data_IF_933825580273
#
_entry.id   IF_933825580273
#
_cell.length_a   1.000
_cell.length_b   1.000
_cell.length_c   1.000
_cell.angle_alpha   90.00
_cell.angle_beta   90.00
_cell.angle_gamma   90.00
#
_symmetry.space_group_name_H-M   'P 1'
#
loop_
_entity.id
_entity.type
_entity.pdbx_description
1 polymer ?
#
# COMPACT_ATOMS: atom_id res chain seq x y z
N UNK A 1 -6.93 -14.30 -14.81
CA UNK A 1 -6.81 -15.58 -13.96
C UNK A 1 -8.16 -15.33 -13.19
N UNK A 2 -9.43 -15.56 -13.08
CA UNK A 2 -10.74 -15.21 -12.96
C UNK A 2 -10.89 -16.37 -11.82
N UNK A 3 -10.12 -16.61 -11.23
CA UNK A 3 -10.58 -17.32 -9.77
C UNK A 3 -11.95 -17.34 -9.20
N UNK A 4 -13.13 -17.97 -9.38
CA UNK A 4 -13.99 -18.17 -8.29
C UNK A 4 -13.46 -17.78 -6.51
N UNK A 5 -13.44 -17.06 -6.47
CA UNK A 5 -13.46 -16.41 -5.10
C UNK A 5 -15.04 -17.06 -4.48
N UNK A 6 -14.75 -17.91 -4.09
CA UNK A 6 -15.92 -18.63 -3.07
C UNK A 6 -16.13 -17.67 -2.14
N UNK A 7 -17.88 -17.76 -1.91
CA UNK A 7 -17.95 -16.49 -1.16
C UNK A 7 -17.67 -16.81 0.61
N UNK A 8 -17.63 -18.24 0.38
CA UNK A 8 -16.83 -18.38 2.19
C UNK A 8 -15.56 -17.99 2.22
N UNK A 9 -14.82 -18.07 0.91
CA UNK A 9 -13.48 -17.24 1.43
C UNK A 9 -13.01 -16.11 1.72
N UNK A 10 -13.88 -15.08 1.80
CA UNK A 10 -13.80 -13.47 1.60
C UNK A 10 -14.54 -13.62 2.95
N UNK A 11 -15.64 -14.14 3.49
CA UNK A 11 -16.16 -14.36 4.57
C UNK A 11 -15.44 -14.40 6.01
N UNK A 12 -14.81 -15.35 5.42
CA UNK A 12 -14.19 -16.25 6.61
C UNK A 12 -12.80 -15.12 7.24
N UNK A 13 -12.46 -14.16 5.81
CA UNK A 13 -11.14 -13.23 6.30
C UNK A 13 -11.34 -12.26 6.73
N UNK A 14 -12.59 -11.97 7.13
CA UNK A 14 -13.78 -10.31 7.96
C UNK A 14 -13.94 -11.25 8.70
N UNK A 15 -14.33 -12.28 9.33
CA UNK A 15 -14.69 -12.89 10.83
C UNK A 15 -12.99 -12.86 11.26
N UNK A 16 -11.72 -13.67 10.80
CA UNK A 16 -10.42 -13.61 10.71
C UNK A 16 -10.16 -13.07 12.06
N UNK A 17 -10.63 -11.51 10.81
CA UNK A 17 -10.38 -9.73 11.57
C UNK A 17 -10.92 -9.55 12.84
N UNK A 18 -12.21 -9.90 12.98
CA UNK A 18 -12.86 -9.63 14.24
C UNK A 18 -12.71 -10.45 15.21
N UNK A 19 -12.13 -11.78 14.90
CA UNK A 19 -11.98 -12.58 15.84
C UNK A 19 -10.40 -12.59 16.29
N UNK A 20 -9.39 -11.50 15.54
CA UNK A 20 -8.05 -11.22 16.63
C UNK A 20 -8.33 -9.62 17.34
N UNK A 21 -9.38 -9.02 16.82
CA UNK A 21 -9.49 -7.66 17.68
C UNK A 21 -10.10 -8.12 19.10
N UNK A 22 -11.47 -9.24 19.25
CA UNK A 22 -11.83 -9.79 20.41
C UNK A 22 -10.62 -10.36 21.59
N UNK A 23 -9.73 -11.42 20.70
CA UNK A 23 -9.25 -12.52 21.41
C UNK A 23 -7.74 -12.47 21.67
N UNK A 24 -7.26 -12.05 20.73
CA UNK A 24 -5.96 -11.91 20.95
C UNK A 24 -4.84 -10.47 20.81
N UNK A 25 -5.30 -9.13 20.44
CA UNK A 25 -4.83 -7.98 20.02
C UNK A 25 -6.17 -7.15 20.72
N UNK A 26 -5.86 -6.02 20.96
CA UNK A 26 -6.41 -4.68 21.41
C UNK A 26 -7.43 -4.35 20.23
N UNK A 27 -8.67 -3.91 20.04
CA UNK A 27 -9.54 -3.41 19.09
C UNK A 27 -8.47 -2.47 18.04
N UNK A 28 -7.79 -1.26 19.06
CA UNK A 28 -7.10 -0.18 18.49
C UNK A 28 -6.29 -0.61 17.91
N UNK A 29 -5.27 -1.38 18.12
CA UNK A 29 -4.01 -2.20 17.58
C UNK A 29 -4.29 -2.77 16.11
N UNK A 30 -5.34 -3.31 15.96
CA UNK A 30 -5.94 -4.24 14.64
C UNK A 30 -6.62 -3.07 13.88
N UNK A 31 -7.27 -1.90 14.11
CA UNK A 31 -7.92 -0.74 12.82
C UNK A 31 -5.96 0.13 12.62
N UNK A 32 -5.49 0.25 13.54
CA UNK A 32 -4.16 0.89 13.55
C UNK A 32 -2.99 -0.02 12.23
N UNK A 33 -3.54 -1.40 12.15
CA UNK A 33 -2.74 -2.49 11.37
C UNK A 33 -3.70 -2.53 9.91
N UNK A 34 -4.74 -2.42 10.31
CA UNK A 34 -5.74 -2.18 9.13
C UNK A 34 -5.63 -1.09 8.08
N UNK A 35 -5.24 -0.08 8.75
CA UNK A 35 -5.09 1.14 7.79
C UNK A 35 -3.57 0.54 7.14
N UNK A 36 -2.84 0.71 7.98
CA UNK A 36 -1.38 0.22 7.26
C UNK A 36 -1.49 -0.78 6.20
N UNK A 37 -2.28 -1.82 6.07
CA UNK A 37 -2.46 -2.26 5.26
C UNK A 37 -3.40 -1.95 4.38
N UNK A 38 -4.40 -1.11 4.33
CA UNK A 38 -4.46 -0.79 3.44
C UNK A 38 -3.49 0.76 2.54
N UNK A 39 -2.62 1.39 3.51
CA UNK A 39 -1.74 2.15 3.28
C UNK A 39 -0.70 1.46 1.74
N UNK A 40 -0.46 -0.30 2.32
CA UNK A 40 0.52 -0.89 1.51
C UNK A 40 -0.18 -1.40 0.29
N UNK A 41 -1.75 -1.26 0.13
CA UNK A 41 -2.28 -1.86 -1.14
C UNK A 41 -2.88 -3.64 -0.76
N UNK A 42 -2.01 -3.40 0.14
CA UNK A 42 -2.47 -5.47 0.83
C UNK A 42 -3.49 -5.06 2.12
N UNK A 43 -5.05 -5.44 1.62
CA UNK A 43 -5.85 -5.45 2.71
C UNK A 43 -6.22 -7.23 2.85
N UNK A 44 -5.41 -8.08 3.15
CA UNK A 44 -5.48 -9.41 3.38
C UNK A 44 -5.43 -10.09 4.94
N UNK A 45 -6.20 -10.82 4.84
CA UNK A 45 -5.34 -10.96 6.73
C UNK A 45 -4.32 -11.33 6.71
N UNK A 46 -3.59 -12.21 6.20
CA UNK A 46 -2.36 -12.55 6.10
C UNK A 46 -1.27 -11.22 6.39
N UNK A 47 -1.60 -10.33 5.43
CA UNK A 47 -0.69 -9.16 5.82
C UNK A 47 -0.95 -8.08 7.39
N UNK A 48 -2.05 -8.15 7.41
CA UNK A 48 -2.55 -7.41 8.81
C UNK A 48 -2.28 -8.32 9.82
N UNK A 49 -2.12 -9.74 9.69
CA UNK A 49 -1.33 -10.40 11.04
C UNK A 49 0.25 -10.62 10.77
N UNK A 50 1.19 -9.77 9.85
CA UNK A 50 2.25 -9.89 9.46
C UNK A 50 2.63 -8.77 9.62
N UNK A 51 1.79 -7.78 9.52
CA UNK A 51 1.47 -6.58 10.75
C UNK A 51 2.07 -6.28 12.01
N UNK A 52 0.84 -6.83 12.39
CA UNK A 52 0.98 -7.36 14.45
C UNK A 52 1.80 -8.08 14.64
N UNK A 53 2.41 -9.03 14.13
CA UNK A 53 3.50 -9.69 14.61
C UNK A 53 5.03 -9.31 14.57
N UNK A 54 5.06 -8.15 13.64
CA UNK A 54 6.34 -7.51 13.41
C UNK A 54 6.07 -6.06 14.53
N UNK A 55 4.82 -6.13 15.34
CA UNK A 55 4.46 -4.55 15.93
C UNK A 55 4.45 -3.10 14.68
N UNK A 56 3.99 -3.38 13.51
CA UNK A 56 4.32 -2.38 13.11
C UNK A 56 2.87 -1.42 12.88
N UNK A 57 2.24 -2.14 13.38
CA UNK A 57 0.74 -0.89 14.11
C UNK A 57 1.45 0.51 14.73
N UNK A 58 2.00 0.41 15.94
CA UNK A 58 3.09 1.26 16.57
C UNK A 58 3.50 2.10 15.99
N UNK A 59 4.36 1.93 14.65
CA UNK A 59 5.42 2.47 13.58
C UNK A 59 4.37 3.59 12.93
N UNK A 60 4.69 5.46 12.76
CA UNK A 60 4.02 6.00 12.40
C UNK A 60 4.47 5.55 10.50
N UNK A 61 3.21 5.98 9.80
CA UNK A 61 3.63 5.29 8.43
C UNK A 61 3.53 6.68 7.67
N UNK A 62 4.50 7.94 8.29
CA UNK A 62 5.16 8.47 7.26
C UNK A 62 6.42 7.94 6.58
N UNK A 63 6.52 7.97 5.00
CA UNK A 63 7.77 7.80 4.25
C UNK A 63 8.62 8.39 4.65
N UNK A 64 10.17 7.27 5.06
CA UNK A 64 10.97 8.42 5.04
C UNK A 64 11.18 9.07 3.87
N UNK A 65 11.85 10.26 4.43
CA UNK A 65 11.76 11.38 2.92
C UNK A 65 12.93 10.67 2.12
N UNK A 66 12.40 10.66 1.34
CA UNK A 66 13.45 10.13 -0.11
C UNK A 66 14.91 10.55 -0.29
N UNK A 67 15.99 9.58 -0.20
CA UNK A 67 17.32 10.04 -0.34
C UNK A 67 16.74 11.08 -1.18
N UNK A 68 17.96 12.44 -1.21
CA UNK A 68 17.87 13.61 -1.91
C UNK A 68 17.85 13.18 -3.71
N UNK A 69 17.73 14.05 -4.25
CA UNK A 69 17.70 13.64 -5.99
C UNK A 69 19.08 13.22 -5.74
N UNK A 70 19.73 12.20 -6.71
CA UNK A 70 21.07 12.15 -6.84
C UNK A 70 21.81 12.84 -8.48
N UNK A 71 22.41 13.95 -8.20
CA UNK A 71 22.58 14.87 -9.66
C UNK A 71 23.93 13.89 -9.86
N UNK A 72 23.95 13.29 -11.47
CA UNK A 72 24.61 12.99 -12.43
C UNK A 72 24.25 13.34 -13.56
N UNK A 73 25.36 13.31 -14.52
CA UNK A 73 25.51 13.65 -15.25
C UNK A 73 24.21 13.38 -16.62
N UNK A 74 24.54 11.75 -16.60
CA UNK A 74 23.31 10.88 -17.00
C UNK A 74 21.73 10.72 -16.72
N UNK A 75 21.60 11.10 -15.18
CA UNK A 75 20.22 11.25 -15.04
C UNK A 75 19.44 12.66 -15.59
N UNK A 76 18.37 12.88 -16.11
CA UNK A 76 17.57 13.37 -16.65
C UNK A 76 16.79 13.84 -15.58
N UNK A 77 16.70 15.18 -15.00
CA UNK A 77 15.95 15.82 -13.95
C UNK A 77 14.89 15.46 -14.21
N UNK A 78 14.08 15.82 -13.32
CA UNK A 78 12.12 16.17 -13.53
C UNK A 78 11.87 17.09 -14.61
N UNK A 79 12.68 18.20 -14.69
CA UNK A 79 12.72 19.49 -15.83
C UNK A 79 12.24 18.76 -17.16
N UNK A 80 13.31 17.53 -17.62
CA UNK A 80 13.59 17.06 -18.53
C UNK A 80 12.21 16.44 -19.15
N UNK A 81 11.30 15.51 -17.79
CA UNK A 81 9.99 14.86 -18.24
C UNK A 81 8.83 15.93 -18.23
N UNK A 82 8.90 17.07 -17.24
CA UNK A 82 7.72 18.19 -17.70
C UNK A 82 7.73 18.52 -19.07
N UNK A 83 8.68 19.05 -19.56
CA UNK A 83 8.96 19.77 -20.92
C UNK A 83 8.36 18.68 -22.01
N UNK A 84 8.96 17.83 -21.55
CA UNK A 84 8.28 16.08 -22.84
C UNK A 84 6.67 16.03 -22.61
N UNK A 85 6.35 16.55 -21.52
CA UNK A 85 4.69 16.19 -21.18
C UNK A 85 4.40 17.38 -21.86
N UNK A 86 4.68 19.02 -21.78
CA UNK A 86 4.27 19.92 -21.82
C UNK A 86 4.26 20.20 -23.80
N UNK A 87 5.04 19.13 -24.26
CA UNK A 87 4.83 19.28 -25.88
C UNK A 87 4.35 18.39 -26.35
N UNK A 88 3.38 17.55 -25.73
CA UNK A 88 2.32 16.39 -26.11
C UNK A 88 1.27 16.72 -26.63
N UNK A 89 0.76 18.41 -27.27
CA UNK A 89 -0.14 18.63 -28.54
C UNK A 89 0.03 19.02 -29.55
N UNK A 90 0.64 18.33 -30.49
CA UNK A 90 0.77 18.51 -31.67
C UNK A 90 0.68 16.92 -32.36
N UNK A 91 -0.58 16.44 -33.14
CA UNK A 91 -0.69 16.06 -34.05
C UNK A 91 -0.16 14.41 -34.34
N UNK A 92 -1.12 13.69 -33.47
CA UNK A 92 -0.98 12.17 -33.77
C UNK A 92 -2.07 12.21 -34.87
N UNK A 93 -1.96 12.64 -36.38
CA UNK A 93 -3.07 11.89 -37.30
C UNK A 93 -2.16 10.53 -37.46
N UNK A 94 -3.32 9.49 -37.26
CA UNK A 94 -3.23 8.23 -37.64
C UNK A 94 -4.33 7.83 -37.71
#
# INVERSE_FOLDING_TARGET
MSGRHYPEQGFNQCRGIFNLASKVYTPERVEAACERAIAIHSPLYKSVVSILGNGLDAIALTPPAGPPPIEHQNIRGTEYYKELLAGGQENVTC
#
